data_IF_451652225450
#
_entry.id   IF_451652225450
#
_cell.length_a   1.000
_cell.length_b   1.000
_cell.length_c   1.000
_cell.angle_alpha   90.00
_cell.angle_beta   90.00
_cell.angle_gamma   90.00
#
_symmetry.space_group_name_H-M   'P 1'
#
loop_
_entity.id
_entity.type
_entity.pdbx_description
1 polymer ?
#
# COMPACT_ATOMS: atom_id res chain seq x y z
N UNK A 1 15.94 2.58 -17.55
CA UNK A 1 14.53 2.30 -17.32
C UNK A 1 14.50 1.72 -16.18
N UNK A 2 13.42 2.47 -15.37
CA UNK A 2 12.41 1.97 -14.38
C UNK A 2 12.22 0.69 -14.85
N UNK A 3 11.64 -0.09 -14.42
CA UNK A 3 10.73 -1.15 -14.81
C UNK A 3 9.01 -0.47 -14.20
N UNK A 4 8.28 -0.82 -14.76
CA UNK A 4 7.44 -0.18 -13.82
C UNK A 4 6.41 -1.29 -13.32
N UNK A 5 6.06 -0.58 -11.81
CA UNK A 5 5.66 -1.85 -11.27
C UNK A 5 4.69 -1.98 -11.42
N UNK A 6 4.11 -3.58 -11.52
CA UNK A 6 2.62 -3.75 -11.53
C UNK A 6 2.11 -3.57 -10.17
N UNK A 7 0.83 -3.61 -10.39
CA UNK A 7 -0.07 -3.23 -9.21
C UNK A 7 -0.41 -4.20 -8.23
N UNK A 8 0.16 -5.62 -8.46
CA UNK A 8 0.85 -6.52 -7.48
C UNK A 8 1.56 -6.46 -7.39
N UNK A 9 2.43 -5.90 -7.09
CA UNK A 9 3.95 -5.87 -7.04
C UNK A 9 3.78 -4.41 -6.07
N UNK A 10 3.37 -3.41 -6.46
CA UNK A 10 3.14 -2.66 -5.68
C UNK A 10 2.19 -2.64 -4.38
N UNK A 11 1.20 -3.52 -4.41
CA UNK A 11 0.15 -4.04 -3.18
C UNK A 11 1.40 -4.88 -2.10
N UNK A 12 1.86 -5.71 -2.86
CA UNK A 12 3.14 -6.41 -1.96
C UNK A 12 3.79 -5.32 -1.49
N UNK A 13 4.31 -4.01 -1.47
CA UNK A 13 5.21 -3.47 -1.76
C UNK A 13 4.88 -2.18 -0.25
N UNK A 14 3.17 -2.20 -0.54
CA UNK A 14 2.39 -1.29 0.76
C UNK A 14 2.09 -2.55 1.88
N UNK A 15 1.91 -3.49 1.64
CA UNK A 15 2.02 -4.55 2.73
C UNK A 15 3.11 -4.76 3.74
N UNK A 16 3.92 -4.60 3.01
CA UNK A 16 5.67 -4.39 3.63
C UNK A 16 6.00 -3.43 4.67
N UNK A 17 5.15 -2.20 3.42
CA UNK A 17 5.33 -0.83 4.52
C UNK A 17 4.83 -1.40 6.10
N UNK A 18 3.64 -1.07 5.33
CA UNK A 18 2.57 -1.53 6.66
C UNK A 18 3.31 -2.28 7.85
N UNK A 19 3.71 -3.46 7.73
CA UNK A 19 4.39 -4.29 8.66
C UNK A 19 5.70 -3.57 9.39
N UNK A 20 6.36 -3.25 8.28
CA UNK A 20 7.30 -1.77 9.37
C UNK A 20 6.68 -0.92 9.75
N UNK A 21 6.07 -0.35 9.59
CA UNK A 21 5.14 1.19 10.26
C UNK A 21 4.89 0.41 11.50
N UNK A 22 3.94 -0.28 11.75
CA UNK A 22 3.42 -0.73 12.82
C UNK A 22 4.22 -0.91 13.75
N UNK A 23 5.87 -1.14 13.79
CA UNK A 23 6.42 -1.44 14.79
C UNK A 23 6.71 0.08 15.37
N UNK A 24 6.57 0.32 16.50
CA UNK A 24 6.86 1.59 17.21
C UNK A 24 8.65 1.78 17.22
N UNK A 25 9.23 2.88 16.52
CA UNK A 25 11.12 2.79 16.91
C UNK A 25 11.12 2.91 18.13
N UNK A 26 10.25 3.52 19.20
CA UNK A 26 10.34 3.65 20.85
C UNK A 26 10.40 2.12 21.27
N UNK A 27 9.72 1.18 20.97
CA UNK A 27 9.88 -0.49 21.56
C UNK A 27 8.05 -0.52 22.01
N UNK A 28 7.33 0.45 22.48
CA UNK A 28 6.39 0.17 23.57
C UNK A 28 5.08 0.63 22.53
N UNK A 29 4.64 1.96 21.71
CA UNK A 29 3.99 2.78 21.42
C UNK A 29 4.13 3.64 20.37
N UNK A 30 3.32 3.41 19.12
CA UNK A 30 3.65 4.38 17.83
C UNK A 30 2.78 6.01 18.65
N UNK A 31 3.79 6.55 18.29
CA UNK A 31 3.54 8.03 18.40
C UNK A 31 2.36 8.69 17.61
N UNK A 32 1.73 9.96 17.97
CA UNK A 32 1.06 10.63 16.73
C UNK A 32 1.51 11.26 15.35
N UNK A 33 2.98 11.16 15.47
CA UNK A 33 3.74 10.94 13.99
C UNK A 33 3.81 9.46 13.00
N UNK A 34 4.16 8.45 14.11
CA UNK A 34 4.11 7.38 13.04
C UNK A 34 3.03 6.73 12.93
N UNK A 35 2.02 6.93 14.28
CA UNK A 35 0.18 6.53 13.33
C UNK A 35 -0.32 7.65 12.83
N UNK A 36 0.10 8.55 12.54
CA UNK A 36 -0.45 9.40 11.32
C UNK A 36 0.76 8.76 9.88
N UNK A 37 1.49 8.61 9.99
CA UNK A 37 2.58 7.67 8.87
C UNK A 37 1.85 6.26 8.62
N UNK A 38 1.63 6.04 9.28
CA UNK A 38 0.63 4.32 9.06
C UNK A 38 -0.51 4.81 8.71
N UNK A 39 -1.44 5.80 8.50
CA UNK A 39 -2.77 5.91 8.45
C UNK A 39 -2.48 6.59 6.97
N UNK A 40 -1.81 7.17 7.06
CA UNK A 40 -1.03 7.69 5.29
C UNK A 40 -0.84 6.32 4.45
N UNK A 41 -0.10 5.47 4.61
CA UNK A 41 0.22 3.98 4.38
C UNK A 41 -1.19 3.54 4.10
N UNK A 42 -1.70 3.19 4.71
CA UNK A 42 -3.17 2.49 4.96
C UNK A 42 -3.60 2.88 3.70
N UNK A 43 -3.96 4.64 3.52
CA UNK A 43 -4.74 4.82 2.45
C UNK A 43 -3.96 4.59 0.86
N UNK A 44 -2.75 4.67 0.95
CA UNK A 44 -2.01 4.37 -0.12
C UNK A 44 -2.27 2.81 -0.55
N UNK A 45 -2.31 1.81 0.30
CA UNK A 45 -2.41 0.93 -0.16
C UNK A 45 -4.13 0.31 -0.74
N UNK A 46 -4.56 1.38 -0.09
CA UNK A 46 -6.42 1.13 -0.52
C UNK A 46 -6.30 1.85 -1.60
N UNK A 47 -5.62 2.72 -2.05
CA UNK A 47 -5.97 3.75 -3.41
C UNK A 47 -5.03 2.45 -4.80
N UNK A 48 -4.15 2.11 -4.38
CA UNK A 48 -3.29 1.01 -5.01
C UNK A 48 -4.55 -0.37 -5.31
N UNK A 49 -5.18 -0.85 -4.26
CA UNK A 49 -6.22 -2.05 -4.67
C UNK A 49 -7.72 -1.85 -5.39
N UNK A 50 -7.86 -0.24 -4.92
CA UNK A 50 -8.80 0.19 -5.98
C UNK A 50 -8.75 -0.09 -7.57
N UNK A 51 -7.55 1.11 -7.51
CA UNK A 51 -6.94 1.08 -8.76
C UNK A 51 -6.13 -0.43 -9.15
N UNK A 52 -5.97 -1.47 -8.93
CA UNK A 52 -5.67 -2.60 -9.27
C UNK A 52 -7.33 -3.28 -9.80
N UNK A 53 -8.39 -3.27 -8.78
CA UNK A 53 -9.64 -3.66 -9.13
C UNK A 53 -10.45 -3.35 -10.62
N UNK A 54 -9.95 -1.89 -10.45
CA UNK A 54 -10.57 -1.19 -11.59
C UNK A 54 -9.47 -1.46 -13.09
N UNK A 55 -8.39 -1.74 -12.95
CA UNK A 55 -7.62 -2.20 -13.80
C UNK A 55 -8.33 -3.68 -14.70
N UNK A 56 -8.90 -4.42 -13.20
CA UNK A 56 -8.95 -5.91 -14.38
C UNK A 56 -10.14 -5.94 -14.41
N UNK A 57 -11.03 -5.69 -13.62
CA UNK A 57 -12.89 -4.77 -14.40
C UNK A 57 -12.96 -4.71 -16.09
N UNK A 58 -11.54 -3.26 -16.08
CA UNK A 58 -12.08 -2.94 -17.63
C UNK A 58 -11.12 -3.92 -18.57
N UNK A 59 -10.27 -4.60 -18.09
CA UNK A 59 -9.55 -5.75 -18.95
C UNK A 59 -10.77 -6.93 -19.34
N UNK A 60 -11.77 -7.28 -18.09
CA UNK A 60 -12.82 -8.15 -18.72
C UNK A 60 -13.72 -8.09 -19.74
N UNK A 61 -14.15 -6.31 -19.08
CA UNK A 61 -15.36 -6.09 -20.04
C UNK A 61 -14.79 -6.04 -22.12
N UNK A 62 -13.35 -5.58 -21.89
CA UNK A 62 -12.90 -5.98 -23.34
C UNK A 62 -12.65 -7.19 -24.04
N UNK A 63 -12.81 -8.16 -23.76
CA UNK A 63 -13.01 -9.74 -23.60
C UNK A 63 -13.69 -10.70 -24.29
#
# INVERSE_FOLDING_TARGET
MKSKMTAIQELKFWVDVIEQAAIPANGERLTQDEQGALSQTYRALAQTALYAADKMESSAIQG
#
